data_IF_541470574948
#
_entry.id   IF_541470574948
#
_cell.length_a   1.000
_cell.length_b   1.000
_cell.length_c   1.000
_cell.angle_alpha   90.00
_cell.angle_beta   90.00
_cell.angle_gamma   90.00
#
_symmetry.space_group_name_H-M   'P 1'
#
loop_
_entity.id
_entity.type
_entity.pdbx_description
1 polymer ?
#
# COMPACT_ATOMS: atom_id res chain seq x y z
N UNK A 1 42.38 -17.64 18.82
CA UNK A 1 43.17 -16.49 17.99
C UNK A 1 42.35 -15.17 17.65
N UNK A 2 42.52 -14.41 17.87
CA UNK A 2 41.18 -13.20 17.42
C UNK A 2 42.63 -12.76 16.56
N UNK A 3 41.45 -12.17 15.28
CA UNK A 3 42.51 -11.01 14.66
C UNK A 3 41.07 -10.04 13.86
N UNK A 4 41.49 -8.83 14.29
CA UNK A 4 40.24 -7.70 13.81
C UNK A 4 40.91 -6.70 12.95
N UNK A 5 40.17 -6.74 12.14
CA UNK A 5 40.74 -4.94 11.57
C UNK A 5 39.47 -4.29 10.64
N UNK A 6 40.18 -3.43 11.77
CA UNK A 6 38.95 -2.01 12.13
C UNK A 6 39.47 -1.30 10.54
N UNK A 7 38.59 -0.43 10.19
CA UNK A 7 39.18 0.67 9.46
C UNK A 7 37.69 1.56 9.58
N UNK A 8 38.27 2.67 10.67
CA UNK A 8 37.50 4.03 10.63
C UNK A 8 37.20 4.43 9.49
N UNK A 9 35.73 5.18 9.67
CA UNK A 9 35.63 6.58 9.05
C UNK A 9 34.29 7.15 9.76
N UNK A 10 34.70 8.54 10.03
CA UNK A 10 34.35 8.87 11.17
C UNK A 10 32.70 9.96 10.92
N UNK A 11 31.72 9.36 12.14
CA UNK A 11 30.40 9.72 12.09
C UNK A 11 30.48 11.20 13.15
N UNK A 12 30.00 12.36 12.32
CA UNK A 12 30.31 13.12 13.77
C UNK A 12 28.48 13.32 14.46
N UNK A 13 28.98 13.13 15.59
CA UNK A 13 28.18 13.08 16.98
C UNK A 13 27.07 14.25 16.94
N UNK A 14 25.81 13.97 17.22
CA UNK A 14 25.16 14.91 18.13
C UNK A 14 24.65 15.85 17.62
N UNK A 15 22.96 15.42 17.13
CA UNK A 15 22.31 16.66 17.79
C UNK A 15 21.21 15.53 18.61
N UNK A 16 20.85 16.33 20.12
CA UNK A 16 19.57 15.50 20.94
C UNK A 16 17.92 16.28 19.96
N UNK A 17 17.02 15.60 20.52
CA UNK A 17 15.77 15.80 20.04
C UNK A 17 15.66 16.52 21.42
N UNK A 18 15.09 18.03 21.23
CA UNK A 18 14.61 18.58 22.00
C UNK A 18 12.95 19.20 22.20
N UNK A 19 11.99 18.90 22.94
CA UNK A 19 10.36 18.59 22.25
C UNK A 19 10.04 20.52 22.71
N UNK A 20 10.65 21.32 22.42
CA UNK A 20 10.14 22.57 23.18
C UNK A 20 10.24 23.24 21.71
N UNK A 21 11.18 23.23 20.46
CA UNK A 21 10.70 24.02 19.37
C UNK A 21 9.23 24.36 18.59
N UNK A 22 8.26 24.18 19.55
CA UNK A 22 6.90 23.89 18.46
C UNK A 22 6.10 25.23 18.77
N UNK A 23 6.92 26.17 19.71
CA UNK A 23 5.69 27.23 20.10
C UNK A 23 5.97 28.55 19.87
N UNK A 24 7.21 28.85 19.15
CA UNK A 24 8.10 29.81 18.59
C UNK A 24 7.23 30.62 17.14
N UNK A 25 6.42 29.71 16.61
CA UNK A 25 6.00 30.62 14.94
C UNK A 25 4.46 31.11 15.11
N UNK A 26 3.72 31.68 16.61
CA UNK A 26 2.62 32.53 16.87
C UNK A 26 2.82 33.97 17.17
N UNK A 27 4.34 34.09 16.81
CA UNK A 27 4.22 35.74 17.08
C UNK A 27 4.87 36.47 16.13
N UNK A 28 4.86 37.41 14.85
CA UNK A 28 5.26 37.82 13.96
C UNK A 28 4.27 38.79 13.22
N UNK A 29 3.86 39.86 13.14
CA UNK A 29 2.77 40.49 12.70
C UNK A 29 3.27 40.96 11.19
N UNK A 30 3.03 41.20 10.56
CA UNK A 30 3.20 41.47 9.09
C UNK A 30 3.57 40.36 7.83
N UNK A 31 3.15 39.56 6.94
CA UNK A 31 3.32 39.26 5.70
C UNK A 31 1.89 39.18 4.79
N UNK A 32 2.11 39.36 3.73
CA UNK A 32 0.89 39.30 2.65
C UNK A 32 0.40 37.76 2.84
N UNK A 33 -1.12 37.90 3.16
CA UNK A 33 -1.54 36.73 2.70
C UNK A 33 -1.59 36.05 1.31
N UNK A 34 -1.38 35.01 0.71
CA UNK A 34 -1.62 33.63 0.09
C UNK A 34 -2.60 33.73 -0.60
N UNK A 35 -3.19 33.77 -1.35
CA UNK A 35 -4.50 33.32 -2.17
C UNK A 35 -4.48 31.81 -2.00
N UNK A 36 -5.14 31.54 -1.27
CA UNK A 36 -5.92 30.44 -1.12
C UNK A 36 -6.84 30.08 -2.41
N UNK A 37 -6.91 29.66 -3.63
CA UNK A 37 -7.86 29.23 -4.32
C UNK A 37 -8.53 28.22 -4.29
N UNK A 38 -9.38 27.82 -3.19
CA UNK A 38 -10.04 26.83 -2.66
C UNK A 38 -10.82 26.30 -4.37
N UNK A 39 -10.40 25.42 -4.95
CA UNK A 39 -10.83 24.74 -6.09
C UNK A 39 -10.32 23.43 -6.86
N UNK A 40 -10.25 22.95 -5.58
CA UNK A 40 -9.58 20.89 -6.44
C UNK A 40 -10.19 20.25 -5.12
N UNK A 41 -11.16 18.96 -5.75
CA UNK A 41 -11.81 18.02 -4.79
C UNK A 41 -10.26 16.42 -4.78
N UNK A 42 -9.75 17.03 -3.31
CA UNK A 42 -9.42 15.53 -3.13
C UNK A 42 -10.43 14.64 -2.90
N UNK A 43 -10.53 13.23 -2.93
CA UNK A 43 -11.89 13.11 -3.22
C UNK A 43 -11.37 11.96 -1.41
N UNK A 44 -11.73 12.40 -0.03
CA UNK A 44 -13.28 13.24 0.09
C UNK A 44 -13.62 14.54 0.67
N UNK A 45 -14.45 14.99 0.54
CA UNK A 45 -14.79 16.31 1.41
C UNK A 45 -14.01 16.00 2.97
N UNK A 46 -13.81 16.59 3.40
CA UNK A 46 -13.68 16.75 5.41
C UNK A 46 -14.58 17.26 5.66
N UNK A 47 -15.80 17.75 5.11
CA UNK A 47 -17.08 18.62 5.28
C UNK A 47 -17.75 17.69 6.12
N UNK A 48 -17.66 16.42 5.93
CA UNK A 48 -18.55 15.11 6.56
C UNK A 48 -18.11 14.84 7.87
N UNK A 49 -16.68 15.41 8.52
CA UNK A 49 -16.74 14.68 9.81
C UNK A 49 -18.00 15.46 10.77
N UNK A 50 -18.54 14.92 11.78
CA UNK A 50 -19.10 15.02 12.41
C UNK A 50 -18.60 16.63 13.19
N UNK A 51 -19.22 17.35 13.74
CA UNK A 51 -19.03 18.34 14.87
C UNK A 51 -18.84 17.29 15.95
N UNK A 52 -17.74 17.94 16.95
CA UNK A 52 -17.32 16.91 18.44
C UNK A 52 -18.44 16.35 18.81
N UNK A 53 -19.71 16.59 18.57
CA UNK A 53 -21.08 15.55 18.82
C UNK A 53 -21.41 14.64 18.19
N UNK A 54 -20.35 13.67 18.38
CA UNK A 54 -20.65 12.40 17.81
C UNK A 54 -21.99 11.86 18.46
N UNK A 55 -22.83 11.17 17.45
CA UNK A 55 -24.23 11.16 17.90
C UNK A 55 -23.85 9.72 19.33
N UNK A 56 -24.12 10.25 20.60
CA UNK A 56 -24.09 9.89 21.67
C UNK A 56 -24.74 8.06 21.73
N UNK A 57 -23.90 7.01 21.73
CA UNK A 57 -23.92 5.99 21.04
C UNK A 57 -25.65 5.22 21.80
N UNK A 58 -26.44 4.58 21.13
CA UNK A 58 -27.40 4.31 22.19
C UNK A 58 -26.79 3.49 23.47
N UNK A 59 -27.53 3.01 24.51
CA UNK A 59 -27.05 2.99 25.81
C UNK A 59 -27.26 0.84 25.53
N UNK A 60 -26.38 0.39 24.65
CA UNK A 60 -26.10 -0.81 24.24
C UNK A 60 -24.70 -1.29 25.72
N UNK A 61 -24.93 -2.24 26.08
CA UNK A 61 -24.11 -2.66 27.44
C UNK A 61 -22.88 -3.17 26.31
N UNK A 62 -22.06 -2.31 26.70
CA UNK A 62 -20.59 -2.30 26.47
C UNK A 62 -19.65 -3.80 26.97
N UNK A 63 -19.40 -4.39 26.07
CA UNK A 63 -18.84 -5.91 26.19
C UNK A 63 -17.17 -5.18 25.93
N UNK A 64 -16.58 -5.80 26.81
CA UNK A 64 -15.30 -5.82 27.22
C UNK A 64 -14.29 -7.62 26.71
N UNK A 65 -13.63 -7.52 25.46
CA UNK A 65 -13.45 -8.70 25.80
C UNK A 65 -11.47 -8.47 26.17
N UNK A 66 -10.70 -8.90 27.41
CA UNK A 66 -9.80 -8.93 28.26
C UNK A 66 -8.65 -9.84 27.18
N UNK A 67 -7.94 -9.54 26.67
CA UNK A 67 -6.65 -10.09 26.44
C UNK A 67 -5.53 -9.53 26.53
N UNK A 68 -4.33 -10.50 26.58
CA UNK A 68 -2.81 -10.14 26.68
C UNK A 68 -2.39 -9.73 25.67
N UNK A 69 -1.71 -8.75 25.81
CA UNK A 69 -0.79 -8.53 25.16
C UNK A 69 1.03 -9.02 24.75
N UNK A 70 1.41 -9.06 23.63
CA UNK A 70 2.68 -9.40 23.44
C UNK A 70 3.58 -9.18 24.45
N UNK A 71 3.69 -7.66 25.36
CA UNK A 71 4.19 -7.50 26.27
C UNK A 71 4.18 -8.42 27.89
N UNK A 72 2.70 -9.00 27.63
CA UNK A 72 2.28 -9.37 29.03
C UNK A 72 1.31 -8.79 29.92
N UNK A 73 1.32 -7.41 29.13
CA UNK A 73 -0.04 -6.58 29.68
C UNK A 73 -1.26 -7.19 29.42
N UNK A 74 -2.24 -7.06 30.12
CA UNK A 74 -3.82 -7.13 29.97
C UNK A 74 -4.41 -5.73 29.91
N UNK A 75 -5.32 -6.52 28.39
CA UNK A 75 -5.34 -5.12 27.61
C UNK A 75 -7.02 -5.53 27.69
N UNK A 76 -7.84 -4.52 27.68
CA UNK A 76 -9.05 -4.81 27.48
C UNK A 76 -9.60 -4.29 25.82
N UNK A 77 -10.35 -4.97 25.02
CA UNK A 77 -10.91 -4.61 23.89
C UNK A 77 -12.48 -4.53 23.57
N UNK A 78 -12.60 -3.24 23.38
CA UNK A 78 -13.83 -2.80 22.93
C UNK A 78 -14.57 -2.86 21.71
N UNK A 79 -15.21 -4.16 20.78
CA UNK A 79 -15.49 -4.10 19.71
C UNK A 79 -16.63 -3.02 19.05
N UNK A 80 -16.37 -2.57 17.76
CA UNK A 80 -17.53 -1.93 17.03
C UNK A 80 -18.85 -2.41 17.07
N UNK A 81 -19.92 -1.87 17.65
CA UNK A 81 -20.99 -2.49 18.71
C UNK A 81 -22.17 -3.62 17.43
N UNK A 82 -21.65 -2.56 15.94
CA UNK A 82 -22.30 -3.60 14.99
C UNK A 82 -22.02 -4.98 14.84
N UNK A 83 -22.39 -6.06 15.25
CA UNK A 83 -22.07 -7.91 15.28
C UNK A 83 -21.33 -8.03 13.45
N UNK A 84 -22.42 -7.13 12.24
CA UNK A 84 -22.06 -7.50 11.05
C UNK A 84 -20.75 -7.00 10.46
N UNK A 85 -20.39 -6.13 10.94
CA UNK A 85 -19.01 -5.59 10.31
C UNK A 85 -17.66 -6.06 10.79
N UNK A 86 -17.34 -6.00 10.00
CA UNK A 86 -15.55 -6.89 9.55
C UNK A 86 -15.70 -8.74 9.38
N UNK A 87 -17.29 -8.56 9.46
CA UNK A 87 -17.46 -10.30 9.08
C UNK A 87 -17.83 -10.44 7.34
N UNK A 88 -17.43 -11.71 7.04
CA UNK A 88 -17.98 -11.78 5.53
C UNK A 88 -19.50 -11.72 5.41
N UNK A 89 -20.23 -10.96 4.05
CA UNK A 89 -21.67 -11.40 3.75
C UNK A 89 -21.86 -12.76 3.40
N UNK A 90 -20.88 -13.52 2.90
CA UNK A 90 -21.24 -14.44 2.75
C UNK A 90 -19.99 -15.19 2.21
N UNK A 91 -19.78 -16.53 2.10
CA UNK A 91 -18.75 -17.08 1.56
C UNK A 91 -18.48 -17.26 0.33
N UNK A 92 -16.97 -17.08 -0.18
CA UNK A 92 -17.31 -16.79 -1.98
C UNK A 92 -16.91 -18.41 -2.92
N UNK A 93 -17.34 -18.34 -3.83
CA UNK A 93 -17.75 -19.71 -4.39
C UNK A 93 -16.35 -19.95 -4.91
N UNK A 94 -16.61 -21.58 -5.28
CA UNK A 94 -15.46 -22.38 -5.82
C UNK A 94 -14.28 -21.32 -6.95
N UNK A 95 -15.55 -21.12 -7.82
CA UNK A 95 -14.69 -19.89 -9.04
C UNK A 95 -14.24 -18.50 -8.68
N UNK A 96 -15.12 -17.89 -7.66
CA UNK A 96 -14.23 -16.85 -7.13
C UNK A 96 -13.13 -17.07 -6.65
N UNK A 97 -13.12 -17.84 -5.48
CA UNK A 97 -11.80 -18.46 -4.75
C UNK A 97 -10.81 -19.39 -5.99
N UNK A 98 -11.44 -19.52 -7.34
CA UNK A 98 -10.57 -20.07 -8.17
C UNK A 98 -10.04 -18.87 -9.34
N UNK A 99 -10.58 -17.79 -8.92
CA UNK A 99 -10.23 -16.70 -9.72
C UNK A 99 -8.50 -15.98 -9.70
N UNK A 100 -8.19 -16.99 -8.38
CA UNK A 100 -6.90 -16.58 -8.32
C UNK A 100 -5.93 -18.42 -8.49
N UNK A 101 -7.01 -19.02 -9.05
CA UNK A 101 -6.55 -20.42 -9.05
C UNK A 101 -6.28 -20.50 -10.58
N UNK A 102 -4.81 -21.05 -11.06
CA UNK A 102 -4.03 -21.83 -12.57
C UNK A 102 -5.16 -22.07 -13.18
N UNK A 103 -5.51 -21.69 -14.00
CA UNK A 103 -6.64 -22.67 -14.87
C UNK A 103 -5.37 -23.17 -16.13
N UNK A 104 -4.37 -23.07 -16.44
CA UNK A 104 -3.52 -23.48 -17.32
C UNK A 104 -1.67 -22.68 -16.56
N UNK A 105 -1.11 -23.40 -16.52
CA UNK A 105 0.46 -22.88 -15.82
C UNK A 105 0.89 -23.75 -16.75
N UNK A 106 0.45 -24.37 -17.88
CA UNK A 106 1.71 -25.32 -18.76
C UNK A 106 2.17 -26.49 -17.83
N UNK A 107 3.72 -26.18 -18.34
CA UNK A 107 4.72 -27.45 -17.72
C UNK A 107 4.59 -26.83 -16.18
N UNK A 108 4.04 -25.72 -15.95
CA UNK A 108 4.26 -25.54 -14.50
C UNK A 108 3.67 -26.29 -13.52
N UNK A 109 2.44 -26.74 -13.65
CA UNK A 109 1.55 -27.74 -13.09
C UNK A 109 2.44 -29.12 -12.51
N UNK A 110 3.48 -29.61 -12.93
CA UNK A 110 4.38 -30.23 -12.52
C UNK A 110 5.33 -29.69 -11.77
N UNK A 111 5.64 -30.56 -10.25
CA UNK A 111 6.00 -29.93 -9.16
C UNK A 111 7.78 -29.60 -9.78
N UNK A 112 8.45 -30.78 -10.34
CA UNK A 112 9.69 -30.77 -10.54
C UNK A 112 9.87 -29.55 -11.52
N UNK A 113 9.25 -29.73 -12.82
CA UNK A 113 9.44 -28.35 -13.53
C UNK A 113 9.33 -27.06 -13.20
N UNK A 114 8.47 -26.94 -12.36
CA UNK A 114 8.09 -25.59 -11.57
C UNK A 114 9.83 -25.34 -10.82
N UNK A 115 9.95 -26.37 -9.88
CA UNK A 115 11.27 -26.20 -9.34
C UNK A 115 12.61 -25.52 -10.41
N UNK A 116 12.68 -26.46 -11.45
CA UNK A 116 13.49 -26.17 -12.51
C UNK A 116 13.79 -24.42 -12.76
N UNK A 117 12.07 -24.67 -13.28
CA UNK A 117 12.00 -22.85 -13.76
C UNK A 117 12.16 -21.62 -12.29
N UNK A 118 11.83 -22.28 -10.87
CA UNK A 118 12.37 -20.95 -10.07
C UNK A 118 13.88 -20.97 -10.04
N UNK A 119 14.42 -22.06 -9.37
CA UNK A 119 15.89 -22.06 -9.50
C UNK A 119 16.89 -21.03 -10.77
N UNK A 120 16.04 -21.66 -11.89
CA UNK A 120 16.75 -20.50 -13.13
C UNK A 120 16.36 -18.96 -13.27
N UNK A 121 14.86 -18.72 -12.77
CA UNK A 121 14.41 -17.66 -12.28
C UNK A 121 15.36 -16.90 -11.41
N UNK A 122 15.25 -17.50 -10.26
CA UNK A 122 16.12 -16.83 -9.05
C UNK A 122 17.70 -16.69 -8.80
N UNK A 123 17.95 -17.87 -9.89
CA UNK A 123 19.74 -17.43 -10.17
C UNK A 123 20.33 -15.92 -10.72
N UNK A 124 19.58 -15.25 -11.09
CA UNK A 124 20.18 -13.72 -11.96
C UNK A 124 20.86 -14.29 -13.12
N UNK A 125 21.10 -15.76 -13.57
CA UNK A 125 21.19 -15.65 -14.50
C UNK A 125 21.42 -14.97 -15.96
N UNK A 126 21.40 -14.29 -17.05
CA UNK A 126 20.98 -13.87 -18.03
C UNK A 126 20.52 -15.28 -19.19
N UNK A 127 19.32 -14.37 -19.77
CA UNK A 127 18.90 -15.53 -20.73
C UNK A 127 19.79 -16.45 -21.61
N UNK A 128 20.63 -15.76 -21.92
CA UNK A 128 21.56 -17.16 -22.78
C UNK A 128 22.14 -18.33 -22.10
N UNK A 129 22.59 -17.67 -20.82
CA UNK A 129 22.97 -18.67 -19.68
C UNK A 129 21.60 -19.89 -19.58
N UNK A 130 20.59 -19.13 -19.09
CA UNK A 130 19.58 -20.11 -19.24
C UNK A 130 19.37 -20.93 -20.22
N UNK A 131 19.12 -20.29 -21.18
CA UNK A 131 19.54 -21.56 -22.34
C UNK A 131 20.57 -22.67 -22.50
N UNK A 132 21.81 -21.90 -22.14
CA UNK A 132 22.85 -23.05 -22.07
C UNK A 132 22.73 -23.97 -21.27
N UNK A 133 22.18 -23.87 -19.78
CA UNK A 133 21.45 -24.82 -18.49
C UNK A 133 20.32 -25.78 -18.95
N UNK A 134 19.56 -25.06 -20.05
CA UNK A 134 18.38 -26.34 -20.57
C UNK A 134 19.02 -26.91 -21.38
N UNK A 135 20.04 -26.97 -21.90
CA UNK A 135 20.76 -27.57 -23.85
C UNK A 135 21.69 -28.56 -22.72
N UNK A 136 22.11 -28.55 -21.46
CA UNK A 136 23.50 -29.06 -20.89
C UNK A 136 23.05 -30.58 -21.45
N UNK A 137 24.31 -31.30 -22.31
CA UNK A 137 23.81 -32.84 -22.85
C UNK A 137 23.54 -34.03 -21.91
N UNK A 138 24.14 -33.96 -20.43
CA UNK A 138 24.24 -34.36 -19.52
C UNK A 138 22.24 -34.27 -18.67
N UNK A 139 21.80 -32.83 -19.18
CA UNK A 139 20.39 -32.96 -18.44
C UNK A 139 19.56 -32.59 -19.79
N UNK A 140 19.39 -32.44 -20.96
CA UNK A 140 18.52 -32.32 -21.81
C UNK A 140 18.01 -33.22 -21.68
N UNK A 141 17.96 -34.40 -21.94
CA UNK A 141 16.99 -35.62 -21.95
C UNK A 141 15.90 -34.94 -20.71
N UNK A 142 16.71 -34.62 -19.36
CA UNK A 142 15.47 -34.30 -18.13
C UNK A 142 15.14 -33.16 -17.87
N UNK A 143 15.39 -32.22 -18.87
CA UNK A 143 14.45 -30.93 -18.97
C UNK A 143 13.42 -30.71 -19.59
N UNK A 144 12.46 -29.71 -18.88
CA UNK A 144 11.39 -29.41 -19.48
C UNK A 144 11.25 -28.52 -20.39
N UNK A 145 12.37 -27.84 -20.58
CA UNK A 145 12.23 -26.73 -21.59
C UNK A 145 13.43 -27.03 -22.59
N UNK A 146 12.76 -26.68 -23.92
CA UNK A 146 14.09 -26.49 -25.08
C UNK A 146 15.24 -25.20 -24.98
N UNK A 147 14.57 -24.37 -24.45
CA UNK A 147 15.39 -22.93 -24.05
C UNK A 147 14.18 -22.07 -23.19
N UNK A 148 14.90 -20.84 -22.71
CA UNK A 148 14.26 -20.16 -22.06
C UNK A 148 13.33 -19.20 -22.03
N UNK A 149 12.76 -19.20 -23.50
CA UNK A 149 11.78 -18.97 -24.17
C UNK A 149 10.50 -19.52 -24.13
N UNK A 150 10.49 -21.12 -23.89
CA UNK A 150 9.43 -21.81 -24.31
C UNK A 150 9.91 -22.09 -22.34
N UNK A 151 10.54 -21.27 -21.26
CA UNK A 151 9.98 -21.66 -20.19
C UNK A 151 9.54 -20.14 -19.27
N UNK A 152 9.77 -18.93 -20.40
CA UNK A 152 9.45 -18.01 -19.81
C UNK A 152 7.85 -17.53 -20.43
N UNK A 153 7.49 -17.90 -21.74
CA UNK A 153 6.01 -18.70 -22.21
C UNK A 153 5.35 -18.91 -21.12
N UNK A 154 5.55 -19.94 -20.16
CA UNK A 154 5.04 -21.06 -19.01
C UNK A 154 4.66 -20.10 -17.75
N UNK A 155 6.23 -19.53 -17.59
CA UNK A 155 6.09 -18.24 -16.28
C UNK A 155 5.21 -17.56 -16.78
N UNK A 156 5.52 -16.71 -17.48
CA UNK A 156 3.74 -15.46 -18.07
C UNK A 156 2.76 -16.06 -17.63
N UNK A 157 1.97 -17.15 -17.69
CA UNK A 157 0.85 -18.08 -17.79
C UNK A 157 0.50 -18.11 -15.87
N UNK A 158 2.06 -17.49 -15.23
CA UNK A 158 1.78 -17.56 -13.64
C UNK A 158 0.39 -16.49 -13.09
N UNK A 159 0.07 -15.72 -11.59
CA UNK A 159 -0.66 -15.30 -11.81
C UNK A 159 0.59 -13.36 -11.43
N UNK A 160 0.07 -12.54 -12.66
CA UNK A 160 0.79 -11.43 -12.20
C UNK A 160 -0.14 -10.88 -11.05
N UNK A 161 0.79 -9.80 -10.88
CA UNK A 161 0.00 -8.86 -10.06
C UNK A 161 -0.52 -7.71 -10.94
N UNK A 162 -1.04 -6.42 -10.16
CA UNK A 162 -1.45 -5.77 -10.63
C UNK A 162 -1.15 -5.30 -12.60
N UNK A 163 -1.78 -4.56 -13.18
CA UNK A 163 -1.00 -4.69 -14.52
C UNK A 163 -0.43 -3.14 -14.38
N UNK A 164 0.87 -2.72 -15.22
CA UNK A 164 1.09 -1.68 -15.65
C UNK A 164 0.42 -1.00 -16.39
N UNK A 165 0.59 0.43 -16.37
CA UNK A 165 -0.40 1.07 -16.81
C UNK A 165 0.73 2.01 -17.02
N UNK A 166 0.74 3.34 -18.27
CA UNK A 166 1.30 3.88 -18.44
C UNK A 166 0.56 5.24 -18.70
N UNK A 167 0.71 6.31 -18.38
CA UNK A 167 -0.03 7.37 -18.87
C UNK A 167 0.68 8.79 -18.26
N UNK A 168 0.73 9.55 -19.71
CA UNK A 168 1.31 10.71 -20.38
C UNK A 168 0.89 11.99 -19.86
N UNK A 169 1.82 12.97 -18.84
CA UNK A 169 0.90 14.13 -18.27
C UNK A 169 2.03 15.14 -19.29
N UNK A 170 1.25 16.43 -19.63
CA UNK A 170 1.99 17.49 -20.60
C UNK A 170 2.04 18.50 -19.48
N UNK A 171 3.17 19.16 -19.72
CA UNK A 171 3.70 20.64 -18.87
C UNK A 171 3.84 21.28 -19.61
N UNK A 172 2.79 21.94 -19.71
CA UNK A 172 2.74 23.69 -21.04
C UNK A 172 3.86 24.43 -20.12
N UNK A 173 5.13 24.93 -21.02
CA UNK A 173 5.57 26.27 -20.05
C UNK A 173 5.54 27.33 -21.21
N UNK A 174 6.78 28.82 -21.00
CA UNK A 174 7.18 29.65 -22.06
C UNK A 174 8.08 29.13 -23.28
N UNK A 175 8.96 28.20 -22.80
CA UNK A 175 9.32 27.87 -23.36
C UNK A 175 9.56 26.31 -24.47
N UNK A 176 8.03 26.00 -24.25
CA UNK A 176 7.70 24.93 -24.91
C UNK A 176 6.66 24.09 -23.88
N UNK A 177 6.58 22.56 -24.49
CA UNK A 177 6.14 21.17 -23.92
C UNK A 177 6.64 20.37 -23.32
N UNK A 178 6.79 19.59 -22.23
CA UNK A 178 7.38 18.73 -21.67
C UNK A 178 6.36 17.54 -21.35
N UNK A 179 6.30 16.36 -22.01
CA UNK A 179 6.16 15.75 -21.54
C UNK A 179 6.37 14.03 -20.80
N UNK A 180 5.80 13.81 -19.64
CA UNK A 180 6.60 12.87 -19.09
C UNK A 180 5.57 11.79 -19.09
N UNK A 181 6.06 10.42 -18.38
CA UNK A 181 5.48 9.30 -18.52
C UNK A 181 5.29 8.89 -16.52
N UNK A 182 4.48 8.47 -16.15
CA UNK A 182 3.80 7.97 -15.23
C UNK A 182 3.61 6.43 -15.25
N UNK A 183 4.52 5.62 -14.70
CA UNK A 183 4.11 4.21 -14.41
C UNK A 183 2.89 3.65 -13.05
N UNK A 184 2.16 3.31 -14.00
CA UNK A 184 1.01 3.25 -12.14
C UNK A 184 0.58 1.50 -12.64
N UNK A 185 0.00 0.95 -11.38
CA UNK A 185 -0.72 0.15 -11.26
C UNK A 185 -2.47 0.37 -10.65
N UNK A 186 -3.17 -0.73 -11.09
CA UNK A 186 -4.30 -0.57 -10.57
C UNK A 186 -4.89 -0.55 -8.44
N UNK A 187 -4.77 0.26 -8.32
CA UNK A 187 -5.03 0.73 -6.61
C UNK A 187 -5.63 -0.31 -6.48
N UNK A 188 -7.05 -0.66 -6.73
CA UNK A 188 -7.82 -1.63 -6.07
C UNK A 188 -7.73 -2.92 -6.40
N UNK A 189 -6.83 -3.45 -7.34
CA UNK A 189 -6.51 -4.64 -7.39
C UNK A 189 -5.36 -5.18 -6.45
N UNK A 190 -4.49 -3.83 -5.88
CA UNK A 190 -3.25 -3.70 -5.33
C UNK A 190 -4.10 -4.29 -3.57
N UNK A 191 -5.09 -3.83 -3.42
CA UNK A 191 -5.78 -3.66 -2.50
C UNK A 191 -6.32 -5.01 -2.09
N UNK A 192 -6.57 -5.52 -3.17
CA UNK A 192 -7.58 -6.73 -3.37
C UNK A 192 -6.38 -8.34 -3.26
N UNK A 193 -5.52 -7.36 -3.97
CA UNK A 193 -3.70 -8.45 -3.59
C UNK A 193 -3.03 -8.81 -1.85
N UNK A 194 -3.59 -7.48 -1.53
CA UNK A 194 -3.25 -8.01 0.63
C UNK A 194 -4.32 -8.13 1.07
N UNK A 195 -5.62 -8.45 0.80
CA UNK A 195 -6.78 -8.68 1.28
C UNK A 195 -6.67 -10.31 1.29
N UNK A 196 -5.77 -10.72 -0.06
CA UNK A 196 -5.85 -12.35 -0.60
C UNK A 196 -4.47 -12.83 -0.20
N UNK A 197 -3.45 -12.10 0.52
CA UNK A 197 -2.21 -12.68 0.78
C UNK A 197 -2.45 -13.78 2.29
N UNK A 198 -2.22 -14.89 2.06
CA UNK A 198 -2.18 -15.82 3.05
C UNK A 198 -1.30 -15.71 4.32
N UNK A 199 -0.27 -15.04 3.78
CA UNK A 199 0.65 -15.08 4.77
C UNK A 199 0.47 -13.86 5.80
N UNK A 200 -0.80 -12.72 5.28
CA UNK A 200 -0.99 -11.45 6.24
C UNK A 200 -1.86 -11.78 6.82
N UNK A 201 -3.20 -12.61 6.00
CA UNK A 201 -4.62 -12.86 6.53
C UNK A 201 -5.01 -13.11 7.77
N UNK A 202 -3.93 -14.20 8.95
CA UNK A 202 -3.90 -13.84 10.11
C UNK A 202 -3.62 -12.78 11.55
N UNK A 203 -3.30 -11.88 10.44
CA UNK A 203 -3.22 -10.65 10.93
C UNK A 203 -3.81 -9.54 10.79
N UNK A 204 -4.80 -9.81 9.91
CA UNK A 204 -5.76 -8.79 9.18
C UNK A 204 -6.80 -8.52 10.42
N UNK A 205 -6.94 -7.10 10.79
CA UNK A 205 -8.35 -6.65 11.51
C UNK A 205 -9.03 -5.89 10.58
N UNK A 206 -10.39 -6.55 10.26
CA UNK A 206 -11.36 -6.03 9.37
C UNK A 206 -12.63 -4.85 10.24
N UNK A 207 -12.77 -5.19 12.02
CA UNK A 207 -12.95 -4.35 12.85
C UNK A 207 -12.10 -3.27 13.14
N UNK A 208 -12.98 -2.03 13.60
CA UNK A 208 -12.52 -0.99 14.46
C UNK A 208 -12.43 -1.47 16.06
N UNK A 209 -11.63 -0.64 16.45
CA UNK A 209 -11.45 -1.72 17.89
C UNK A 209 -10.91 -0.57 18.77
N UNK A 210 -11.72 -0.27 20.30
CA UNK A 210 -11.40 0.76 20.99
C UNK A 210 -10.27 -0.62 21.91
N UNK A 211 -9.00 0.35 22.09
CA UNK A 211 -8.19 -0.62 23.19
C UNK A 211 -7.83 -0.17 24.37
N UNK A 212 -8.03 -0.63 25.77
CA UNK A 212 -7.61 0.12 27.09
C UNK A 212 -7.01 -0.58 27.76
N UNK A 213 -6.05 -0.18 28.79
CA UNK A 213 -5.02 -0.89 29.23
C UNK A 213 -6.17 -1.32 31.01
N UNK A 214 -7.71 -0.45 31.31
CA UNK A 214 -7.94 -1.05 32.48
C UNK A 214 -9.82 -1.34 32.26
N UNK A 215 -10.36 -1.88 32.81
CA UNK A 215 -11.70 -2.23 32.36
C UNK A 215 -12.53 -0.90 32.56
N UNK A 216 -12.15 -0.06 33.64
CA UNK A 216 -13.17 0.86 33.33
C UNK A 216 -12.94 2.40 32.54
N UNK A 217 -12.24 1.71 31.01
CA UNK A 217 -11.72 2.60 30.01
C UNK A 217 -11.40 3.65 29.91
N UNK A 218 -10.64 4.16 30.86
CA UNK A 218 -10.00 5.23 31.70
C UNK A 218 -8.97 5.69 30.34
N UNK A 219 -8.12 4.60 29.77
CA UNK A 219 -6.81 4.93 29.38
C UNK A 219 -6.90 4.16 28.20
N UNK A 220 -7.21 4.94 26.76
CA UNK A 220 -7.27 4.14 25.70
C UNK A 220 -5.93 4.25 24.92
N UNK A 221 -5.33 2.91 24.43
CA UNK A 221 -4.28 2.89 23.39
C UNK A 221 -4.51 3.03 21.97
N UNK A 222 -4.05 3.78 21.44
CA UNK A 222 -4.32 3.96 19.88
C UNK A 222 -2.90 4.02 19.11
N UNK A 223 -2.21 2.62 18.96
CA UNK A 223 -1.42 2.27 18.66
C UNK A 223 -1.16 1.65 17.17
N UNK A 224 -2.13 1.67 16.56
CA UNK A 224 -2.72 0.84 15.47
C UNK A 224 -3.57 1.45 14.75
N UNK A 225 -4.33 1.81 13.30
CA UNK A 225 -4.75 2.48 12.94
C UNK A 225 -6.13 2.11 13.19
N UNK A 226 -6.90 0.43 13.37
CA UNK A 226 -7.69 -0.13 13.87
C UNK A 226 -8.35 0.19 15.42
N UNK A 227 -6.77 0.87 16.17
CA UNK A 227 -7.36 0.72 17.16
C UNK A 227 -7.38 2.24 17.37
N UNK A 228 -7.48 3.26 16.43
CA UNK A 228 -7.56 4.85 16.18
C UNK A 228 -9.14 5.22 16.20
N UNK A 229 -9.65 6.16 16.88
CA UNK A 229 -10.82 6.78 17.06
C UNK A 229 -11.05 7.11 15.12
N UNK A 230 -10.39 7.46 14.94
CA UNK A 230 -10.50 7.66 13.39
C UNK A 230 -10.98 6.62 12.38
N UNK A 231 -10.68 5.28 12.65
CA UNK A 231 -11.33 3.92 12.06
C UNK A 231 -12.93 4.12 12.69
N UNK A 232 -12.80 4.42 13.65
CA UNK A 232 -14.50 4.27 14.30
C UNK A 232 -15.13 5.28 14.17
N UNK A 233 -14.79 6.54 13.53
CA UNK A 233 -15.45 7.39 13.28
C UNK A 233 -16.18 7.58 11.95
N UNK A 234 -14.88 7.00 11.21
CA UNK A 234 -15.31 6.37 9.83
C UNK A 234 -15.95 5.44 9.68
N UNK A 235 -16.38 4.04 10.27
CA UNK A 235 -17.22 3.56 10.32
C UNK A 235 -18.64 3.87 10.66
N UNK A 236 -18.42 4.43 11.00
CA UNK A 236 -19.67 5.16 11.95
C UNK A 236 -20.17 5.88 11.04
N UNK A 237 -19.79 6.56 10.22
CA UNK A 237 -20.18 7.58 8.59
C UNK A 237 -20.74 6.68 7.71
N UNK A 238 -20.28 5.64 7.67
CA UNK A 238 -20.71 4.46 6.35
C UNK A 238 -21.98 4.06 7.01
N UNK A 239 -22.99 4.11 6.43
CA UNK A 239 -24.06 3.83 6.03
C UNK A 239 -24.19 2.35 5.72
N UNK A 240 -23.39 1.52 5.77
CA UNK A 240 -23.28 0.00 5.88
C UNK A 240 -23.44 -1.11 6.61
N UNK A 241 -24.40 -1.86 7.47
CA UNK A 241 -24.20 -2.53 8.46
C UNK A 241 -23.11 -3.48 8.16
N UNK A 242 -22.87 -4.00 6.79
CA UNK A 242 -21.78 -5.51 6.25
C UNK A 242 -20.51 -4.23 5.59
N UNK A 243 -20.55 -2.69 5.67
CA UNK A 243 -18.74 -1.99 5.45
C UNK A 243 -17.91 -2.27 6.24
N UNK A 244 -16.68 -3.14 5.78
CA UNK A 244 -15.48 -2.93 5.79
C UNK A 244 -14.60 -1.75 5.36
N UNK A 245 -14.34 -0.88 6.74
CA UNK A 245 -13.37 0.35 6.71
C UNK A 245 -12.14 -0.19 6.28
N UNK A 246 -11.66 0.13 4.85
CA UNK A 246 -10.21 -0.26 4.66
C UNK A 246 -9.09 0.64 4.52
N UNK A 247 -8.12 0.74 5.30
CA UNK A 247 -7.99 2.51 5.69
C UNK A 247 -6.46 2.70 4.46
N UNK A 248 -6.18 3.15 3.48
CA UNK A 248 -5.37 2.93 2.78
C UNK A 248 -4.00 4.25 3.17
N UNK A 249 -2.77 3.78 3.15
CA UNK A 249 -1.77 4.38 3.68
C UNK A 249 -0.83 3.89 2.11
N UNK A 250 -0.75 5.50 2.17
CA UNK A 250 0.48 5.46 0.90
C UNK A 250 1.66 6.01 1.40
N UNK A 251 2.86 5.61 0.55
CA UNK A 251 4.52 6.13 0.97
C UNK A 251 5.03 6.34 -0.16
N UNK A 252 5.81 7.91 -0.56
CA UNK A 252 6.33 7.74 -1.45
C UNK A 252 7.90 7.86 -0.57
N UNK A 253 9.05 7.35 -1.22
CA UNK A 253 10.22 7.75 -0.90
C UNK A 253 10.88 8.16 -1.81
N UNK A 254 11.22 9.73 -1.67
CA UNK A 254 11.78 10.22 -2.50
C UNK A 254 13.76 10.21 -2.95
N UNK A 255 14.21 9.10 -2.06
CA UNK A 255 15.27 8.99 -1.81
C UNK A 255 16.11 7.65 -2.75
N UNK A 256 15.07 7.10 -3.13
CA UNK A 256 15.42 6.00 -4.37
C UNK A 256 15.47 6.23 -5.56
N UNK A 257 15.94 7.31 -6.20
CA UNK A 257 16.45 7.24 -7.78
C UNK A 257 16.12 6.00 -8.42
N UNK A 258 14.76 5.27 -9.24
CA UNK A 258 15.20 4.35 -10.21
C UNK A 258 15.74 5.35 -11.66
N UNK A 259 16.85 4.60 -11.80
CA UNK A 259 17.08 5.09 -13.41
C UNK A 259 16.29 3.71 -14.46
N UNK A 260 15.26 4.36 -15.04
CA UNK A 260 14.70 4.06 -16.26
C UNK A 260 15.28 3.95 -16.85
N UNK A 261 14.97 3.29 -18.32
CA UNK A 261 16.02 2.87 -19.50
C UNK A 261 15.91 4.54 -19.90
N UNK A 262 17.05 5.08 -20.23
CA UNK A 262 17.58 6.64 -20.78
C UNK A 262 17.86 7.77 -19.43
N UNK A 263 17.85 8.52 -19.47
CA UNK A 263 18.41 9.99 -18.65
C UNK A 263 16.74 9.87 -17.96
N UNK A 264 16.40 9.20 -17.89
CA UNK A 264 14.50 9.37 -16.76
C UNK A 264 14.76 8.83 -15.19
N UNK A 265 14.23 9.68 -14.57
CA UNK A 265 14.38 9.49 -13.40
C UNK A 265 12.96 9.76 -12.61
N UNK A 266 12.66 8.80 -11.30
CA UNK A 266 11.55 8.35 -10.90
C UNK A 266 11.46 8.30 -10.05
N UNK A 267 10.29 8.23 -8.32
CA UNK A 267 9.90 8.13 -7.42
C UNK A 267 9.23 7.15 -7.22
N UNK A 268 9.38 6.30 -6.51
CA UNK A 268 8.45 5.13 -6.11
C UNK A 268 7.87 5.36 -4.96
N UNK A 269 6.02 5.13 -5.24
CA UNK A 269 4.76 5.26 -4.77
C UNK A 269 4.43 3.57 -4.41
N UNK A 270 4.26 3.63 -3.08
CA UNK A 270 4.06 2.60 -2.10
C UNK A 270 2.31 2.23 -1.75
N UNK A 271 1.83 1.25 -1.94
CA UNK A 271 0.21 1.14 -0.97
C UNK A 271 0.47 0.21 0.12
N UNK A 272 -0.07 0.39 0.89
CA UNK A 272 -0.28 -0.70 1.76
C UNK A 272 -1.62 -0.26 2.80
N UNK A 273 -2.33 -1.56 3.55
CA UNK A 273 -3.81 -1.15 4.20
C UNK A 273 -3.53 -1.21 5.88
N UNK A 274 -4.27 -0.08 6.22
CA UNK A 274 -4.28 -0.17 7.55
C UNK A 274 -4.81 -1.11 9.02
N UNK A 275 -5.49 -1.86 8.30
CA UNK A 275 -5.71 -3.70 8.68
C UNK A 275 -4.58 -4.34 9.12
N UNK A 276 -3.79 -3.79 8.73
CA UNK A 276 -2.31 -4.74 8.90
C UNK A 276 -1.47 -4.16 10.11
N UNK A 277 -0.77 -4.97 11.00
CA UNK A 277 -0.16 -4.44 12.10
C UNK A 277 0.93 -3.28 11.83
N UNK A 278 1.62 -2.22 12.51
CA UNK A 278 2.36 -1.69 11.91
C UNK A 278 4.02 -2.62 11.20
N UNK A 279 4.22 -2.90 12.70
CA UNK A 279 5.15 -3.63 12.40
C UNK A 279 5.53 -4.85 11.42
N UNK A 280 4.26 -5.23 10.81
CA UNK A 280 4.11 -5.64 9.35
C UNK A 280 4.24 -5.22 7.99
N UNK A 281 3.79 -4.08 7.99
CA UNK A 281 3.82 -3.11 7.13
C UNK A 281 5.48 -2.51 7.17
N UNK A 282 6.44 -2.62 7.80
CA UNK A 282 7.55 -2.14 7.74
C UNK A 282 8.39 -3.23 7.56
N UNK A 283 8.60 -4.31 7.19
CA UNK A 283 8.89 -5.64 7.39
C UNK A 283 8.72 -5.58 5.30
N UNK A 284 9.90 -5.31 4.81
CA UNK A 284 9.67 -5.91 3.39
C UNK A 284 9.59 -7.38 2.82
N UNK A 285 10.42 -8.11 3.48
CA UNK A 285 10.24 -9.45 3.59
C UNK A 285 8.76 -10.15 3.56
N UNK A 286 7.82 -9.13 3.89
CA UNK A 286 6.77 -9.57 4.65
C UNK A 286 5.42 -9.60 3.28
N UNK A 287 6.11 -8.53 2.53
CA UNK A 287 5.43 -8.32 1.02
C UNK A 287 3.83 -6.97 0.85
N UNK A 288 4.00 -6.72 2.74
CA UNK A 288 2.54 -5.75 3.12
C UNK A 288 2.78 -4.48 2.37
N UNK A 289 4.17 -4.32 1.81
CA UNK A 289 3.87 -2.72 1.05
C UNK A 289 4.17 -3.34 -0.04
N UNK A 290 3.49 -2.45 -1.58
CA UNK A 290 3.17 -3.26 -2.53
C UNK A 290 3.79 -1.74 -3.20
N UNK A 291 4.05 -1.70 -4.49
CA UNK A 291 4.83 -0.98 -5.32
C UNK A 291 3.54 -0.08 -6.46
N UNK A 292 2.98 1.09 -5.89
CA UNK A 292 1.42 1.12 -6.64
C UNK A 292 1.73 2.57 -7.72
N UNK A 293 3.33 2.40 -8.19
CA UNK A 293 3.77 3.30 -9.43
C UNK A 293 5.09 3.85 -9.27
N UNK A 294 5.49 4.67 -10.00
CA UNK A 294 6.72 5.73 -10.15
C UNK A 294 5.84 7.00 -11.01
N UNK A 295 6.50 7.74 -9.58
CA UNK A 295 6.47 9.27 -10.37
C UNK A 295 7.14 9.91 -11.01
N UNK A 296 7.00 10.43 -12.01
CA UNK A 296 7.33 11.20 -13.16
C UNK A 296 8.38 12.13 -12.35
N UNK A 297 10.07 12.39 -12.44
CA UNK A 297 10.97 13.28 -12.38
C UNK A 297 10.83 14.66 -13.64
N UNK A 298 10.18 15.68 -13.79
CA UNK A 298 10.30 16.51 -14.85
C UNK A 298 11.17 17.60 -15.01
N UNK A 299 12.30 17.40 -15.73
CA UNK A 299 12.98 18.03 -16.02
C UNK A 299 13.22 20.30 -15.56
N UNK A 300 11.33 20.25 -16.45
CA UNK A 300 11.20 21.31 -16.60
C UNK A 300 11.85 22.57 -17.10
N UNK A 301 12.60 22.11 -18.33
CA UNK A 301 12.95 22.97 -19.56
C UNK A 301 12.12 24.09 -19.92
N UNK A 302 11.23 23.74 -20.58
CA UNK A 302 9.89 24.18 -21.03
C UNK A 302 9.03 25.52 -20.43
N UNK A 303 9.60 25.61 -18.94
CA UNK A 303 9.27 26.85 -18.06
C UNK A 303 10.82 27.61 -17.48
N UNK A 304 10.59 29.39 -18.12
CA UNK A 304 12.56 29.90 -17.58
C UNK A 304 11.77 30.09 -15.93
N UNK A 305 10.65 31.03 -15.35
CA UNK A 305 10.09 31.01 -14.07
C UNK A 305 10.60 29.56 -13.10
N UNK A 306 11.05 30.39 -12.36
CA UNK A 306 11.36 29.29 -11.28
C UNK A 306 10.15 29.03 -9.86
N UNK A 307 9.64 30.14 -10.06
CA UNK A 307 8.12 29.98 -9.63
C UNK A 307 7.25 29.12 -9.83
N UNK A 308 7.03 29.22 -11.12
CA UNK A 308 6.12 28.53 -11.89
C UNK A 308 6.90 26.90 -12.33
N UNK A 309 7.99 26.68 -12.32
CA UNK A 309 8.71 25.61 -11.92
C UNK A 309 8.33 24.32 -10.59
N UNK A 310 7.90 25.22 -9.90
CA UNK A 310 7.64 25.17 -8.61
C UNK A 310 6.61 24.41 -8.50
N UNK A 311 5.47 25.75 -9.06
CA UNK A 311 3.75 25.25 -9.48
C UNK A 311 3.57 23.48 -10.00
N UNK A 312 4.65 23.64 -11.47
CA UNK A 312 4.04 22.57 -12.27
C UNK A 312 4.51 21.40 -11.63
N UNK A 313 5.85 21.23 -10.61
CA UNK A 313 5.99 20.26 -10.14
C UNK A 313 5.02 19.75 -8.86
N UNK A 314 4.29 20.61 -7.97
CA UNK A 314 3.46 20.15 -7.37
C UNK A 314 2.18 19.73 -7.85
N UNK A 315 2.05 20.55 -9.04
CA UNK A 315 0.30 20.45 -9.62
C UNK A 315 0.68 18.78 -10.50
N UNK A 316 1.77 18.32 -11.45
CA UNK A 316 2.20 17.31 -11.94
C UNK A 316 1.87 16.13 -10.76
N UNK A 317 2.84 16.53 -9.42
CA UNK A 317 2.31 15.74 -8.44
C UNK A 317 1.41 15.21 -7.90
N UNK A 318 0.02 15.85 -7.62
CA UNK A 318 -0.87 16.03 -7.42
C UNK A 318 -2.19 15.12 -8.28
N UNK A 319 -1.34 15.74 -9.66
CA UNK A 319 -2.65 14.94 -10.77
C UNK A 319 -2.22 13.83 -10.96
N UNK A 320 -0.61 13.09 -10.83
CA UNK A 320 0.04 11.81 -10.76
C UNK A 320 -1.10 11.05 -9.99
N UNK A 321 -1.19 11.56 -8.36
CA UNK A 321 -1.96 10.84 -7.27
C UNK A 321 -2.95 10.67 -7.22
N UNK A 322 -3.28 11.79 -7.98
CA UNK A 322 -5.35 11.28 -8.57
C UNK A 322 -5.81 10.26 -9.21
N UNK A 323 -4.12 10.37 -10.28
CA UNK A 323 -4.61 9.43 -11.39
C UNK A 323 -4.50 8.18 -10.88
N UNK A 324 -3.22 7.63 -9.82
CA UNK A 324 -3.14 6.57 -9.25
C UNK A 324 -4.34 6.08 -8.24
N UNK A 325 -5.34 6.90 -7.52
CA UNK A 325 -6.06 6.86 -6.45
C UNK A 325 -7.20 6.72 -7.50
N UNK A 326 -7.37 6.69 -8.49
CA UNK A 326 -9.03 6.98 -8.46
C UNK A 326 -9.85 5.32 -8.90
N UNK A 327 -9.06 4.58 -9.20
CA UNK A 327 -9.67 3.33 -8.93
C UNK A 327 -10.58 3.01 -7.00
N UNK A 328 -9.67 4.04 -6.53
CA UNK A 328 -10.18 3.61 -5.65
C UNK A 328 -11.44 4.71 -4.73
N UNK A 329 -12.03 5.77 -5.72
CA UNK A 329 -12.89 6.53 -5.65
C UNK A 329 -13.98 5.65 -5.62
N UNK A 330 -14.41 5.29 -6.19
CA UNK A 330 -15.96 4.82 -6.48
C UNK A 330 -16.17 3.81 -5.30
N UNK A 331 -15.61 2.68 -5.00
CA UNK A 331 -15.21 1.87 -4.19
C UNK A 331 -15.10 2.52 -2.92
N UNK A 332 -14.69 3.97 -2.43
CA UNK A 332 -14.96 4.66 -1.05
C UNK A 332 -16.24 4.68 -0.99
N UNK A 333 -16.53 5.53 -2.11
CA UNK A 333 -18.14 5.82 -1.70
C UNK A 333 -19.32 4.97 -1.46
N UNK A 334 -19.10 3.99 -2.76
CA UNK A 334 -20.32 3.08 -2.94
C UNK A 334 -20.01 1.54 -2.32
N UNK A 335 -18.55 1.54 -2.30
CA UNK A 335 -17.95 -0.08 -1.48
C UNK A 335 -18.11 -1.16 -2.46
N UNK A 336 -17.15 -1.90 -2.56
CA UNK A 336 -16.94 -2.92 -3.46
C UNK A 336 -16.64 -4.57 -2.67
N UNK A 337 -17.10 -5.46 -3.04
CA UNK A 337 -17.48 -6.83 -3.17
C UNK A 337 -15.87 -7.51 -3.26
N UNK A 338 -15.08 -8.00 -2.45
CA UNK A 338 -13.77 -8.25 -2.28
C UNK A 338 -13.69 -10.06 -1.55
N UNK A 339 -13.43 -10.89 -1.97
CA UNK A 339 -12.94 -12.04 -1.78
C UNK A 339 -11.36 -12.00 -0.71
N UNK A 340 -11.41 -11.84 0.56
CA UNK A 340 -10.43 -11.92 1.61
C UNK A 340 -10.13 -13.47 1.65
N UNK A 341 -8.86 -13.81 1.79
CA UNK A 341 -7.47 -14.79 2.29
C UNK A 341 -8.40 -15.70 2.95
N UNK A 342 -9.30 -15.26 4.20
CA UNK A 342 -10.35 -16.03 5.08
C UNK A 342 -11.20 -17.17 3.73
N UNK A 343 -11.27 -16.68 3.01
CA UNK A 343 -12.53 -17.25 1.77
C UNK A 343 -13.95 -16.46 2.30
N UNK A 344 -13.91 -15.97 3.10
CA UNK A 344 -14.95 -14.57 3.34
C UNK A 344 -15.16 -13.49 2.63
N UNK A 345 -16.02 -13.20 1.27
CA UNK A 345 -16.56 -12.16 0.90
C UNK A 345 -16.80 -10.75 1.71
N UNK A 346 -16.60 -10.06 1.30
CA UNK A 346 -16.40 -8.71 2.08
C UNK A 346 -16.73 -7.49 1.55
N UNK A 347 -17.42 -6.43 1.60
CA UNK A 347 -18.01 -5.39 0.91
C UNK A 347 -17.51 -4.33 1.95
N UNK A 348 -15.95 -3.90 1.24
CA UNK A 348 -14.96 -3.11 1.85
C UNK A 348 -14.87 -1.88 1.13
N UNK A 349 -14.51 -0.89 2.11
CA UNK A 349 -14.90 0.71 1.39
C UNK A 349 -12.93 1.51 2.07
N UNK A 350 -12.63 1.42 0.84
CA UNK A 350 -11.14 1.97 0.65
C UNK A 350 -11.51 3.46 0.88
N UNK A 351 -10.25 3.90 2.06
CA UNK A 351 -10.37 5.06 2.53
C UNK A 351 -9.24 5.34 2.42
N UNK A 352 -8.55 6.76 2.09
CA UNK A 352 -7.51 7.25 1.82
C UNK A 352 -6.71 8.39 2.74
#
# INVERSE_FOLDING_TARGET
>A
MKATLVTTVDTPKGSRWDPIAMDKYRSRPGHMTPYYNDEYPIPIPIDNLPPDNAPQQPNVPITLIEETDPSGQRMYIQEYHVPTIGNPIRQATREEMSKGNYPNVGKLSNREYFEIAQVLMESGMSTKYRTRVLRLQRLKSRMPYENNRAMIKDVDKLPHGARWAVQAFSIKGDRGEEVVEMWMRDALEIVRRLLQNKRLGKFMHFKAIKKFTSPDMTNQVRDEIYTADWMWEIQAAIKDENGTVIPIIISSDETKLTNFSGDKKAHPVYLTIGNLPKRLRRRTSKRANILLGYLPVPKLNCESDQEKRRYHRRHLFHACMRAMLAPLAEACKKGVEVVCVDGGVRRIYPVS
#
